data_IF_319054235452
#
_entry.id   IF_319054235452
#
_cell.length_a   1.000
_cell.length_b   1.000
_cell.length_c   1.000
_cell.angle_alpha   90.00
_cell.angle_beta   90.00
_cell.angle_gamma   90.00
#
_symmetry.space_group_name_H-M   'P 1'
#
loop_
_entity.id
_entity.type
_entity.pdbx_description
1 polymer ?
#
# COMPACT_ATOMS: atom_id res chain seq x y z
N UNK A 1 87.02 -28.92 -2.30
CA UNK A 1 85.43 -29.38 -3.19
C UNK A 1 84.53 -29.71 -1.84
N UNK A 2 83.97 -28.88 -1.42
CA UNK A 2 82.87 -29.47 -0.40
C UNK A 2 81.92 -29.68 -1.13
N UNK A 3 80.73 -30.30 -1.74
CA UNK A 3 79.66 -30.95 -2.45
C UNK A 3 78.59 -30.48 -1.56
N UNK A 4 77.77 -29.44 -1.50
CA UNK A 4 76.96 -28.87 -1.27
C UNK A 4 75.45 -29.72 -1.30
N UNK A 5 75.15 -30.46 0.12
CA UNK A 5 74.32 -31.61 -0.65
C UNK A 5 72.50 -30.67 -0.11
N UNK A 6 72.54 -29.96 -1.11
CA UNK A 6 70.97 -29.66 -0.90
C UNK A 6 69.67 -30.41 -0.43
N UNK A 7 69.20 -30.13 0.71
CA UNK A 7 68.09 -30.57 1.33
C UNK A 7 66.73 -30.47 0.72
N UNK A 8 65.97 -31.79 0.15
CA UNK A 8 64.46 -31.03 -0.57
C UNK A 8 63.97 -30.27 0.63
N UNK A 9 63.25 -29.35 0.11
CA UNK A 9 62.02 -28.63 0.37
C UNK A 9 61.15 -29.67 0.81
N UNK A 10 60.76 -29.72 2.25
CA UNK A 10 59.70 -30.29 2.66
C UNK A 10 58.34 -29.57 1.62
N UNK A 11 57.21 -30.56 1.10
CA UNK A 11 55.95 -30.81 0.29
C UNK A 11 55.48 -29.77 1.74
N UNK A 12 54.37 -28.69 0.75
CA UNK A 12 53.85 -27.69 1.41
C UNK A 12 52.45 -28.45 2.37
N UNK A 13 51.70 -27.69 3.12
CA UNK A 13 50.93 -28.80 4.40
C UNK A 13 49.93 -28.44 3.13
N UNK A 14 49.37 -30.15 2.72
CA UNK A 14 47.92 -30.22 2.19
C UNK A 14 46.46 -29.91 2.60
N UNK A 15 46.60 -29.83 4.03
CA UNK A 15 45.66 -29.57 4.72
C UNK A 15 44.70 -28.24 4.36
N UNK A 16 45.69 -27.19 3.97
CA UNK A 16 45.16 -25.92 3.85
C UNK A 16 44.29 -25.80 2.52
N UNK A 17 44.73 -26.79 1.42
CA UNK A 17 43.80 -26.83 -0.40
C UNK A 17 43.18 -27.35 0.33
N UNK A 18 42.57 -28.40 1.03
CA UNK A 18 41.13 -29.30 1.27
C UNK A 18 40.59 -28.35 2.04
N UNK A 19 40.66 -27.18 3.00
CA UNK A 19 39.85 -26.58 3.92
C UNK A 19 39.25 -25.28 2.71
N UNK A 20 40.04 -24.47 1.90
CA UNK A 20 39.75 -23.60 0.89
C UNK A 20 38.84 -24.38 -0.18
N UNK A 21 38.80 -25.14 -0.89
CA UNK A 21 37.64 -25.79 -1.40
C UNK A 21 36.48 -26.46 -0.84
N UNK A 22 36.58 -26.85 0.41
CA UNK A 22 35.46 -27.19 1.10
C UNK A 22 34.41 -25.58 1.24
N UNK A 23 35.28 -24.80 1.73
CA UNK A 23 34.64 -23.56 1.81
C UNK A 23 34.29 -22.86 0.55
N UNK A 24 34.97 -22.69 -0.73
CA UNK A 24 34.91 -22.39 -1.83
C UNK A 24 33.15 -22.91 -2.08
N UNK A 25 32.95 -24.62 -2.10
CA UNK A 25 31.80 -25.47 -2.36
C UNK A 25 30.31 -24.65 -1.45
N UNK A 26 30.94 -24.50 -0.27
CA UNK A 26 29.53 -24.43 0.74
C UNK A 26 29.78 -22.69 0.32
N UNK A 27 30.16 -21.60 0.26
CA UNK A 27 30.20 -20.50 -0.25
C UNK A 27 29.07 -20.43 -1.80
N UNK A 28 29.63 -21.12 -2.51
CA UNK A 28 28.87 -21.38 -3.75
C UNK A 28 27.51 -21.95 -3.62
N UNK A 29 27.54 -23.09 -2.55
CA UNK A 29 26.39 -23.83 -2.70
C UNK A 29 25.30 -23.01 -2.51
N UNK A 30 25.70 -21.72 -0.61
CA UNK A 30 24.78 -20.93 -0.51
C UNK A 30 24.54 -19.80 -1.62
N UNK A 31 25.34 -18.99 -2.42
CA UNK A 31 25.55 -18.43 -3.17
C UNK A 31 23.85 -18.56 -4.52
N UNK A 32 23.96 -19.83 -4.97
CA UNK A 32 23.11 -20.55 -5.72
C UNK A 32 21.90 -20.73 -4.98
N UNK A 33 21.94 -20.97 -3.95
CA UNK A 33 20.30 -21.09 -3.00
C UNK A 33 19.67 -19.68 -2.91
N UNK A 34 20.61 -18.69 -2.58
CA UNK A 34 20.34 -17.76 -2.44
C UNK A 34 19.39 -16.43 -3.95
N UNK A 35 20.56 -17.10 -4.74
CA UNK A 35 19.84 -16.27 -6.41
C UNK A 35 18.70 -17.08 -6.58
N UNK A 36 18.54 -18.79 -6.59
CA UNK A 36 17.76 -19.09 -6.48
C UNK A 36 16.11 -18.93 -5.94
N UNK A 37 16.51 -18.47 -4.84
CA UNK A 37 15.52 -17.73 -4.06
C UNK A 37 14.97 -16.54 -4.35
N UNK A 38 15.86 -15.71 -4.36
CA UNK A 38 15.67 -14.51 -5.35
C UNK A 38 14.93 -14.33 -6.59
N UNK A 39 15.54 -15.59 -7.76
CA UNK A 39 14.87 -15.41 -9.04
C UNK A 39 13.37 -16.65 -8.56
N UNK A 40 12.69 -17.08 -7.95
CA UNK A 40 11.91 -18.19 -7.87
C UNK A 40 10.87 -16.88 -7.15
N UNK A 41 11.38 -15.97 -6.18
CA UNK A 41 10.35 -15.26 -5.06
C UNK A 41 9.81 -14.39 -6.81
N UNK A 42 10.78 -13.22 -7.36
CA UNK A 42 10.71 -12.65 -8.60
C UNK A 42 9.49 -13.44 -9.77
N UNK A 43 10.20 -14.46 -9.75
CA UNK A 43 9.05 -15.24 -10.91
C UNK A 43 7.83 -15.54 -10.08
N UNK A 44 7.62 -15.95 -8.72
CA UNK A 44 6.75 -16.06 -8.70
C UNK A 44 5.66 -15.11 -8.63
N UNK A 45 6.06 -13.57 -7.87
CA UNK A 45 5.46 -12.65 -7.69
C UNK A 45 4.70 -12.02 -9.38
N UNK A 46 5.39 -12.25 -10.19
CA UNK A 46 5.33 -11.95 -12.03
C UNK A 46 4.14 -12.82 -12.28
N UNK A 47 3.82 -13.89 -12.15
CA UNK A 47 3.09 -15.16 -12.52
C UNK A 47 2.10 -15.12 -11.59
N UNK A 48 1.75 -14.80 -10.59
CA UNK A 48 0.70 -14.87 -9.51
C UNK A 48 0.11 -13.37 -9.42
N UNK A 49 0.60 -12.00 -10.00
CA UNK A 49 0.04 -11.22 -9.73
C UNK A 49 0.50 -10.29 -11.13
N UNK A 50 -0.68 -9.60 -11.29
CA UNK A 50 -0.76 -8.82 -12.84
C UNK A 50 -1.02 -7.73 -12.25
N UNK A 51 -1.24 -7.25 -11.35
CA UNK A 51 -1.49 -5.79 -10.95
C UNK A 51 -0.23 -4.87 -10.00
N UNK A 52 0.84 -4.30 -10.24
CA UNK A 52 1.70 -3.61 -9.22
C UNK A 52 1.16 -2.36 -8.96
N UNK A 53 1.41 -2.17 -7.68
CA UNK A 53 0.46 -0.84 -7.14
C UNK A 53 1.64 -0.50 -6.38
N UNK A 54 1.61 0.73 -6.23
CA UNK A 54 2.36 2.09 -5.14
C UNK A 54 0.93 2.99 -4.67
N UNK A 55 1.74 3.50 -3.53
CA UNK A 55 0.51 4.68 -3.46
C UNK A 55 1.32 6.35 -3.58
N UNK A 56 0.86 6.97 -4.30
CA UNK A 56 1.22 8.40 -4.39
C UNK A 56 0.72 8.91 -3.05
N UNK A 57 1.71 9.32 -2.22
CA UNK A 57 1.23 10.60 -1.34
C UNK A 57 0.62 9.68 0.32
N UNK A 58 -0.02 10.81 1.46
CA UNK A 58 -0.36 10.00 2.64
C UNK A 58 -1.47 9.15 2.94
N UNK A 59 -2.61 9.10 1.48
CA UNK A 59 -3.65 8.38 2.08
C UNK A 59 -4.00 7.36 2.77
N UNK A 60 -2.31 5.96 2.84
CA UNK A 60 -2.55 5.12 3.04
C UNK A 60 -1.84 4.52 4.26
N UNK A 61 -1.35 5.90 4.60
CA UNK A 61 -0.03 5.98 5.66
C UNK A 61 -1.17 5.61 7.53
N UNK A 62 -0.89 5.24 7.91
CA UNK A 62 0.97 4.67 8.33
C UNK A 62 0.92 2.70 7.82
N UNK A 63 -0.19 2.46 6.67
CA UNK A 63 0.42 0.90 6.20
C UNK A 63 1.10 0.83 5.02
N UNK A 64 0.68 1.64 3.84
CA UNK A 64 2.09 2.17 3.05
C UNK A 64 3.00 3.64 3.25
N UNK A 65 3.58 3.63 3.02
CA UNK A 65 4.66 4.54 2.94
C UNK A 65 5.27 4.99 4.44
N UNK A 66 5.25 4.16 5.09
CA UNK A 66 5.24 4.65 6.58
C UNK A 66 7.09 4.93 6.70
N UNK A 67 7.86 4.10 5.98
CA UNK A 67 9.66 4.10 5.96
C UNK A 67 9.92 4.90 4.42
N UNK A 68 8.88 5.62 3.94
CA UNK A 68 8.90 6.32 2.98
C UNK A 68 9.82 7.67 2.77
N UNK A 69 10.64 7.87 1.81
CA UNK A 69 11.86 9.41 1.71
C UNK A 69 11.44 9.73 0.66
N UNK A 70 11.83 11.46 1.07
CA UNK A 70 11.96 12.48 0.26
C UNK A 70 13.39 12.83 -0.26
N UNK A 71 13.59 13.29 -1.17
CA UNK A 71 14.97 13.45 -1.64
C UNK A 71 14.52 15.38 -1.52
N UNK A 72 15.58 15.69 -0.75
CA UNK A 72 15.64 16.80 -0.11
C UNK A 72 16.95 17.75 -0.12
N UNK A 73 17.69 18.64 -0.70
CA UNK A 73 19.06 18.97 -0.83
C UNK A 73 19.84 17.63 -1.44
N UNK A 74 19.46 16.69 -1.96
CA UNK A 74 20.90 15.68 -2.35
C UNK A 74 20.88 14.97 -1.56
N UNK A 75 19.80 14.99 -0.01
CA UNK A 75 19.82 13.69 0.60
C UNK A 75 18.56 13.58 0.92
N UNK A 76 18.20 11.95 1.17
CA UNK A 76 17.37 11.53 1.43
C UNK A 76 16.48 11.77 3.19
N UNK A 77 15.39 12.25 3.77
CA UNK A 77 14.84 11.96 4.29
C UNK A 77 13.72 11.38 4.76
N UNK A 78 13.25 10.96 5.70
CA UNK A 78 11.99 10.60 6.20
C UNK A 78 10.88 11.46 5.28
N UNK A 79 9.76 10.58 4.67
CA UNK A 79 8.59 11.97 4.04
C UNK A 79 7.73 12.42 4.66
N UNK A 80 7.85 13.71 4.27
CA UNK A 80 7.19 14.91 4.97
C UNK A 80 5.25 14.80 4.31
N UNK A 81 4.70 14.48 5.01
CA UNK A 81 3.36 13.93 4.64
C UNK A 81 2.51 15.65 4.47
N UNK A 82 3.00 16.17 4.93
CA UNK A 82 2.69 17.93 4.82
C UNK A 82 2.18 18.66 3.56
N UNK A 83 3.27 18.11 3.01
CA UNK A 83 2.93 18.64 1.34
C UNK A 83 1.77 17.50 0.45
N UNK A 84 1.35 16.46 0.90
CA UNK A 84 0.30 16.20 0.08
C UNK A 84 0.51 14.77 -0.86
N UNK A 85 1.38 15.72 -2.16
CA UNK A 85 1.49 14.14 -3.26
C UNK A 85 2.80 14.20 -3.29
N UNK A 86 3.17 13.09 -3.78
CA UNK A 86 4.76 12.51 -3.46
C UNK A 86 5.04 13.79 -4.23
N UNK A 87 6.98 13.60 -4.84
CA UNK A 87 7.22 13.89 -6.02
C UNK A 87 8.43 13.28 -6.94
N UNK A 88 9.05 14.29 -7.49
CA UNK A 88 10.29 13.34 -8.15
C UNK A 88 11.18 12.96 -7.56
N UNK A 89 11.96 11.72 -7.26
CA UNK A 89 12.62 11.04 -6.84
C UNK A 89 11.90 10.32 -5.32
N UNK A 90 10.98 10.98 -4.75
CA UNK A 90 10.50 10.30 -3.77
C UNK A 90 10.52 8.95 -3.65
N UNK A 91 10.87 7.61 -2.40
CA UNK A 91 11.13 6.38 -2.70
C UNK A 91 9.90 6.08 -1.78
N UNK A 92 8.86 5.49 -2.16
CA UNK A 92 7.52 5.20 -1.77
C UNK A 92 7.09 3.41 -1.77
N UNK A 93 6.68 2.88 -0.97
CA UNK A 93 6.36 1.77 -1.02
C UNK A 93 6.07 0.73 -1.84
N UNK A 94 6.11 -0.17 -3.07
CA UNK A 94 5.58 -1.31 -3.93
C UNK A 94 5.49 -2.15 -3.45
N UNK A 95 3.93 -2.91 -4.53
CA UNK A 95 3.26 -3.73 -3.63
C UNK A 95 2.94 -4.64 -4.98
N UNK A 96 2.31 -6.17 -4.59
CA UNK A 96 1.93 -6.75 -6.25
C UNK A 96 -0.26 -6.77 -5.59
N UNK A 97 -0.73 -6.35 -6.52
CA UNK A 97 -2.26 -6.87 -6.35
C UNK A 97 -2.48 -8.56 -7.34
N UNK A 98 -3.74 -8.54 -7.17
CA UNK A 98 -4.67 -9.24 -8.47
C UNK A 98 -5.65 -8.39 -9.38
N UNK A 99 -5.49 -8.39 -10.57
CA UNK A 99 -6.92 -7.31 -10.93
C UNK A 99 -7.60 -8.01 -11.04
N UNK A 100 -8.87 -7.30 -11.23
CA UNK A 100 -10.55 -7.72 -11.00
C UNK A 100 -10.43 -8.71 -11.93
N UNK A 101 -9.56 -9.17 -13.47
CA UNK A 101 -10.17 -9.93 -14.05
C UNK A 101 -9.66 -11.35 -13.44
N UNK A 102 -8.84 -11.78 -12.32
CA UNK A 102 -7.96 -12.18 -11.40
C UNK A 102 -8.64 -12.92 -10.48
N UNK A 103 -9.50 -12.03 -9.92
CA UNK A 103 -10.54 -12.31 -8.54
C UNK A 103 -11.81 -12.54 -9.18
N UNK A 104 -12.84 -13.39 -8.09
CA UNK A 104 -14.28 -13.02 -7.89
C UNK A 104 -13.94 -11.67 -6.56
N UNK A 105 -14.81 -10.60 -7.19
CA UNK A 105 -14.35 -9.72 -6.58
C UNK A 105 -15.73 -9.43 -5.26
N UNK A 106 -16.51 -10.51 -5.50
CA UNK A 106 -17.82 -10.75 -4.54
C UNK A 106 -17.39 -11.35 -3.41
N UNK A 107 -16.59 -12.54 -3.90
CA UNK A 107 -16.23 -13.78 -2.64
C UNK A 107 -15.11 -13.10 -1.99
N UNK A 108 -13.70 -12.60 -2.83
CA UNK A 108 -12.43 -12.58 -2.26
C UNK A 108 -12.33 -11.04 -1.31
N UNK A 109 -13.04 -9.96 -1.93
CA UNK A 109 -12.85 -8.74 -1.27
C UNK A 109 -13.74 -8.79 0.06
N UNK A 110 -13.22 -8.57 1.41
CA UNK A 110 -13.27 -8.85 2.49
C UNK A 110 -12.94 -7.45 3.49
N UNK A 111 -13.95 -6.86 4.45
CA UNK A 111 -13.32 -6.21 5.46
C UNK A 111 -12.03 -5.75 5.36
N UNK A 112 -11.44 -4.88 5.64
CA UNK A 112 -10.03 -4.69 5.72
C UNK A 112 -9.47 -4.68 4.75
N UNK A 113 -9.79 -5.15 3.85
CA UNK A 113 -8.88 -5.56 2.93
C UNK A 113 -8.13 -4.17 1.94
N UNK A 114 -6.83 -4.06 1.33
CA UNK A 114 -6.65 -3.12 0.66
C UNK A 114 -7.29 -3.34 -1.04
N UNK A 115 -7.60 -2.53 -2.04
CA UNK A 115 -7.77 -2.32 -3.24
C UNK A 115 -7.74 -1.00 -3.94
N UNK A 116 -7.03 -1.54 -5.36
CA UNK A 116 -7.15 0.00 -5.93
C UNK A 116 -8.36 -0.32 -6.75
N UNK A 117 -9.25 1.04 -6.85
CA UNK A 117 -10.55 1.37 -7.26
C UNK A 117 -10.58 3.05 -7.59
N UNK A 118 -11.48 3.35 -8.67
CA UNK A 118 -11.55 4.31 -8.95
C UNK A 118 -13.44 4.93 -8.09
N UNK A 119 -13.34 5.74 -8.06
CA UNK A 119 -14.39 6.67 -7.25
C UNK A 119 -15.40 6.84 -8.31
N UNK A 120 -16.73 7.30 -7.95
CA UNK A 120 -18.32 7.43 -8.78
C UNK A 120 -17.57 8.99 -10.32
N UNK A 121 -16.82 9.47 -9.12
CA UNK A 121 -16.49 11.13 -9.63
C UNK A 121 -14.94 10.52 -10.96
N UNK A 122 -15.10 9.81 -11.03
CA UNK A 122 -14.04 9.07 -11.96
C UNK A 122 -14.37 8.78 -13.39
N UNK A 123 -15.98 8.77 -13.49
CA UNK A 123 -16.71 8.00 -14.62
C UNK A 123 -17.49 9.37 -15.40
N UNK A 124 -18.00 8.73 -16.55
CA UNK A 124 -18.49 9.65 -17.38
C UNK A 124 -19.73 9.38 -16.89
N UNK A 125 -20.84 10.76 -16.54
CA UNK A 125 -22.00 10.74 -16.13
C UNK A 125 -23.25 11.37 -16.72
N UNK A 126 -24.40 10.58 -17.44
CA UNK A 126 -25.53 11.89 -17.83
C UNK A 126 -26.09 12.80 -16.69
N UNK A 127 -26.79 13.54 -16.93
CA UNK A 127 -26.81 14.79 -16.71
C UNK A 127 -28.03 14.10 -15.25
N UNK A 128 -28.69 13.28 -15.42
CA UNK A 128 -29.14 12.50 -14.16
C UNK A 128 -28.56 11.92 -13.19
N UNK A 129 -27.37 12.16 -13.03
CA UNK A 129 -26.23 11.50 -12.57
C UNK A 129 -25.42 9.54 -12.96
N UNK A 130 -26.75 8.86 -13.94
CA UNK A 130 -26.31 7.04 -14.52
C UNK A 130 -24.86 7.63 -14.78
N UNK A 131 -24.51 6.50 -14.96
CA UNK A 131 -23.26 5.89 -15.62
C UNK A 131 -23.22 6.20 -17.05
N UNK A 132 -21.81 6.36 -17.89
CA UNK A 132 -22.32 6.13 -19.04
C UNK A 132 -21.47 4.73 -19.41
N UNK A 133 -21.96 3.73 -20.01
CA UNK A 133 -21.14 2.72 -20.38
C UNK A 133 -20.97 2.70 -22.59
N UNK A 134 -19.67 1.97 -22.60
CA UNK A 134 -19.45 1.76 -23.50
C UNK A 134 -20.30 0.82 -24.54
N UNK A 135 -20.23 0.32 -25.69
CA UNK A 135 -21.01 -0.86 -26.47
C UNK A 135 -20.86 -2.17 -25.88
N UNK A 136 -19.57 -2.19 -24.99
CA UNK A 136 -19.77 -3.83 -24.21
C UNK A 136 -20.01 -3.76 -22.86
N UNK A 137 -20.88 -2.25 -22.19
CA UNK A 137 -21.58 -2.01 -21.16
C UNK A 137 -20.33 -1.65 -20.01
N UNK A 138 -19.21 -1.90 -20.42
CA UNK A 138 -18.49 -1.05 -18.95
C UNK A 138 -18.45 0.22 -18.98
N UNK A 139 -17.89 0.79 -18.14
CA UNK A 139 -18.15 2.22 -17.49
C UNK A 139 -17.41 2.89 -18.26
N UNK A 140 -17.67 4.06 -18.54
CA UNK A 140 -16.56 4.82 -19.44
C UNK A 140 -15.91 5.67 -18.09
N UNK A 141 -13.94 5.91 -18.16
CA UNK A 141 -13.64 6.44 -17.33
C UNK A 141 -13.50 8.09 -17.74
N UNK A 142 -13.32 8.91 -17.38
CA UNK A 142 -12.62 10.30 -17.42
C UNK A 142 -11.13 10.03 -18.09
N UNK A 143 -10.44 10.86 -18.55
CA UNK A 143 -9.74 10.49 -19.67
C UNK A 143 -8.06 10.56 -18.74
N UNK A 144 -8.26 11.71 -17.51
CA UNK A 144 -7.03 12.02 -16.41
C UNK A 144 -7.81 10.92 -15.53
N UNK A 145 -8.12 9.71 -15.39
CA UNK A 145 -8.59 9.52 -13.95
C UNK A 145 -7.61 8.29 -13.78
N UNK A 146 -7.24 8.25 -12.43
CA UNK A 146 -5.86 7.11 -11.99
C UNK A 146 -6.49 6.13 -10.84
N UNK A 147 -6.67 4.86 -10.71
CA UNK A 147 -6.76 4.14 -9.68
C UNK A 147 -6.48 4.67 -8.07
N UNK A 148 -6.86 4.65 -7.04
CA UNK A 148 -6.82 4.95 -5.78
C UNK A 148 -6.53 3.74 -4.69
N UNK A 149 -5.61 3.62 -3.68
CA UNK A 149 -5.09 2.62 -2.88
C UNK A 149 -6.49 2.80 -1.55
N UNK A 150 -7.04 2.19 -1.48
CA UNK A 150 -8.04 2.18 -0.28
C UNK A 150 -8.08 0.85 0.71
N UNK A 151 -8.43 1.14 1.82
CA UNK A 151 -9.09 -0.10 2.74
C UNK A 151 -10.74 -0.62 2.27
N UNK A 152 -11.12 -1.16 2.15
CA UNK A 152 -12.35 -1.91 2.20
C UNK A 152 -13.00 -1.76 3.69
N UNK A 153 -13.86 -0.92 4.19
CA UNK A 153 -14.51 -0.43 5.89
C UNK A 153 -16.00 -1.12 5.76
N UNK A 154 -17.11 -0.61 4.74
CA UNK A 154 -18.40 -1.06 4.46
C UNK A 154 -18.28 -2.72 3.42
N UNK A 155 -19.17 -3.47 3.24
CA UNK A 155 -19.57 -4.67 2.52
C UNK A 155 -21.25 -4.56 1.89
N UNK A 156 -21.25 -4.98 1.17
CA UNK A 156 -22.39 -5.12 0.44
C UNK A 156 -23.49 -5.54 1.20
N UNK A 157 -24.14 -4.68 1.44
CA UNK A 157 -25.82 -4.67 1.91
C UNK A 157 -25.97 -4.71 3.68
N UNK A 158 -24.69 -3.74 4.07
CA UNK A 158 -24.21 -3.30 5.06
C UNK A 158 -24.78 -1.59 5.02
N UNK A 159 -25.35 -1.45 6.26
CA UNK A 159 -25.57 -0.04 7.28
C UNK A 159 -24.39 0.26 7.46
N UNK A 160 -23.58 1.74 7.01
CA UNK A 160 -22.19 1.76 7.66
C UNK A 160 -22.53 3.19 7.76
N UNK A 161 -22.55 3.42 9.90
CA UNK A 161 -22.53 4.68 10.19
C UNK A 161 -21.17 5.79 10.28
N UNK A 162 -20.53 6.48 9.95
CA UNK A 162 -19.58 6.94 10.59
C UNK A 162 -19.77 8.22 11.62
N UNK A 163 -19.44 8.42 12.36
CA UNK A 163 -19.52 9.18 13.32
C UNK A 163 -18.20 9.95 13.49
N UNK A 164 -18.20 11.77 13.70
CA UNK A 164 -17.09 12.36 14.04
C UNK A 164 -16.70 12.14 15.49
N UNK A 165 -15.62 12.12 15.80
CA UNK A 165 -15.49 12.21 17.03
C UNK A 165 -14.72 13.54 17.19
N UNK A 166 -15.44 14.40 18.28
CA UNK A 166 -14.83 15.61 18.46
C UNK A 166 -13.69 15.39 19.68
N UNK A 167 -12.81 16.67 20.36
CA UNK A 167 -11.66 16.49 20.74
C UNK A 167 -11.01 15.63 21.77
N UNK A 168 -10.32 14.39 20.76
CA UNK A 168 -9.81 13.80 21.23
C UNK A 168 -7.98 14.37 21.09
N UNK A 169 -7.69 14.82 22.48
CA UNK A 169 -6.10 15.13 22.72
C UNK A 169 -5.05 14.26 22.45
N UNK A 170 -3.97 14.57 22.22
CA UNK A 170 -3.09 13.68 22.08
C UNK A 170 -2.80 12.62 23.35
N UNK A 171 -3.74 13.11 24.88
CA UNK A 171 -3.20 12.11 25.77
C UNK A 171 -4.36 11.23 26.05
N UNK A 172 -5.42 10.80 24.62
CA UNK A 172 -6.13 10.07 25.50
C UNK A 172 -5.81 8.59 24.66
N UNK A 173 -5.67 7.78 25.75
CA UNK A 173 -5.61 6.36 25.41
C UNK A 173 -6.53 5.42 24.51
N UNK A 174 -7.54 6.60 24.08
CA UNK A 174 -8.33 6.05 23.14
C UNK A 174 -8.45 6.42 21.93
N UNK A 175 -6.84 6.70 21.45
CA UNK A 175 -6.45 6.86 20.57
C UNK A 175 -6.47 5.89 19.21
N UNK A 176 -7.25 5.16 19.14
CA UNK A 176 -7.67 4.44 18.16
C UNK A 176 -9.19 4.96 17.38
N UNK A 177 -9.52 5.95 18.07
CA UNK A 177 -10.72 6.61 17.36
C UNK A 177 -10.08 7.74 17.10
N UNK A 178 -9.19 8.14 16.42
CA UNK A 178 -8.92 9.53 16.42
C UNK A 178 -9.12 10.60 15.29
N UNK A 179 -10.02 9.93 14.45
CA UNK A 179 -10.74 10.30 13.20
C UNK A 179 -12.37 10.49 13.22
N UNK A 180 -12.81 9.22 14.07
CA UNK A 180 -14.31 8.66 14.02
C UNK A 180 -14.40 7.75 14.62
N UNK A 181 -15.47 7.01 15.00
CA UNK A 181 -16.27 5.84 15.12
C UNK A 181 -16.76 5.03 13.86
N UNK A 182 -16.59 4.18 13.53
CA UNK A 182 -17.56 3.45 12.11
C UNK A 182 -17.98 2.33 12.70
N UNK A 183 -19.53 2.25 12.83
CA UNK A 183 -20.44 1.39 12.90
C UNK A 183 -21.16 0.67 12.00
N UNK A 184 -21.25 -0.90 11.88
CA UNK A 184 -21.74 -1.39 10.82
C UNK A 184 -22.99 -2.34 11.22
N UNK A 185 -24.27 -2.52 10.13
CA UNK A 185 -25.19 -2.77 10.97
C UNK A 185 -25.44 -3.63 10.25
N UNK A 186 -25.97 -5.37 10.06
CA UNK A 186 -26.38 -6.11 9.34
C UNK A 186 -27.16 -7.06 9.76
N UNK A 187 -28.28 -7.31 9.16
CA UNK A 187 -28.85 -8.05 9.47
C UNK A 187 -29.33 -8.05 10.97
N UNK A 188 -29.74 -6.52 11.82
CA UNK A 188 -29.78 -5.93 12.75
C UNK A 188 -28.69 -6.09 13.57
N UNK A 189 -27.70 -6.61 13.69
CA UNK A 189 -26.98 -6.87 14.22
C UNK A 189 -25.62 -5.62 13.95
N UNK A 190 -25.36 -5.01 14.99
CA UNK A 190 -24.48 -3.67 15.14
C UNK A 190 -23.12 -4.28 15.70
N UNK A 191 -21.87 -3.54 14.63
CA UNK A 191 -20.89 -3.78 15.61
C UNK A 191 -19.88 -2.26 15.30
N UNK A 192 -19.27 -1.88 16.60
CA UNK A 192 -18.23 -1.26 16.16
C UNK A 192 -17.01 -1.65 15.75
N UNK A 193 -16.64 -1.06 14.79
CA UNK A 193 -15.52 -1.44 13.98
C UNK A 193 -13.83 -0.94 14.83
N UNK A 194 -13.34 -1.69 15.25
CA UNK A 194 -11.99 -1.54 15.50
C UNK A 194 -11.16 -0.79 14.91
N UNK A 195 -10.41 0.74 15.10
CA UNK A 195 -9.28 0.99 14.27
C UNK A 195 -8.16 -0.02 14.06
N UNK A 196 -7.29 0.10 12.97
CA UNK A 196 -6.33 -0.82 12.76
C UNK A 196 -4.76 -0.14 13.34
N UNK A 197 -4.82 1.31 13.65
CA UNK A 197 -3.78 2.31 14.04
C UNK A 197 -3.99 2.80 15.30
N UNK A 198 -3.17 2.81 15.95
CA UNK A 198 -3.23 3.82 16.81
C UNK A 198 -2.33 5.50 16.88
N UNK A 199 -2.38 6.15 17.30
CA UNK A 199 -1.88 7.50 17.28
C UNK A 199 -0.54 7.06 17.12
N UNK A 200 0.14 6.61 17.78
CA UNK A 200 1.79 5.83 18.11
C UNK A 200 1.94 5.77 16.41
N UNK A 201 1.05 4.68 15.97
CA UNK A 201 1.99 4.10 14.43
C UNK A 201 2.06 5.70 13.40
N UNK A 202 0.86 6.65 13.80
CA UNK A 202 1.24 8.48 12.73
C UNK A 202 2.11 9.18 13.04
N UNK A 203 3.27 8.59 14.24
CA UNK A 203 4.83 9.06 14.62
C UNK A 203 5.54 8.75 13.31
N UNK A 204 6.44 9.66 13.39
CA UNK A 204 7.82 9.88 12.64
C UNK A 204 9.02 10.48 13.07
N UNK A 205 9.65 9.40 13.62
CA UNK A 205 10.37 10.30 14.46
C UNK A 205 10.33 11.36 15.61
N UNK A 206 10.61 12.37 16.31
CA UNK A 206 9.89 13.11 16.82
C UNK A 206 8.63 14.35 16.69
N UNK A 207 8.47 13.92 15.59
CA UNK A 207 7.15 14.54 14.99
C UNK A 207 6.30 13.72 15.02
N UNK A 208 5.27 14.02 15.47
CA UNK A 208 3.69 13.15 15.62
C UNK A 208 2.74 13.94 14.50
N UNK A 209 2.53 13.58 13.43
CA UNK A 209 1.75 13.95 12.35
C UNK A 209 0.05 13.65 12.70
N UNK A 210 -0.16 14.75 13.40
CA UNK A 210 -1.21 14.87 13.80
C UNK A 210 -2.14 15.49 12.34
N UNK A 211 -2.43 14.93 11.97
CA UNK A 211 -3.48 15.61 10.68
C UNK A 211 -4.61 15.81 11.79
N UNK A 212 -4.77 17.21 11.86
CA UNK A 212 -5.93 17.58 12.52
C UNK A 212 -6.91 17.40 11.38
N UNK A 213 -7.91 17.24 11.20
CA UNK A 213 -9.01 17.02 11.11
C UNK A 213 -9.54 17.97 9.54
N UNK A 214 -8.87 17.53 7.72
CA UNK A 214 -8.78 18.48 7.20
C UNK A 214 -10.22 18.27 7.20
N UNK A 215 -11.05 19.85 7.42
CA UNK A 215 -12.50 19.68 7.04
C UNK A 215 -12.98 19.42 5.86
N UNK A 216 -13.06 18.03 6.68
CA UNK A 216 -14.51 17.65 5.58
C UNK A 216 -15.44 18.65 5.52
N UNK A 217 -16.11 19.03 4.29
CA UNK A 217 -16.91 20.20 4.30
C UNK A 217 -17.99 20.22 4.61
N UNK A 218 -18.66 18.58 5.10
CA UNK A 218 -19.87 18.24 5.79
C UNK A 218 -19.83 18.00 7.72
N UNK A 219 -18.23 18.42 8.46
CA UNK A 219 -18.20 17.63 9.35
C UNK A 219 -18.23 18.96 9.89
N UNK A 220 -19.34 18.98 11.27
CA UNK A 220 -19.09 19.43 12.28
C UNK A 220 -18.82 18.24 13.05
N UNK A 221 -18.36 18.68 14.69
CA UNK A 221 -17.95 18.22 15.57
C UNK A 221 -18.96 16.88 16.39
N UNK A 222 -20.04 16.77 15.89
CA UNK A 222 -21.24 16.06 16.30
C UNK A 222 -22.21 15.69 14.82
N UNK A 223 -21.13 15.56 13.71
CA UNK A 223 -21.77 14.92 12.78
C UNK A 223 -21.78 13.78 12.25
N UNK A 224 -22.65 12.96 11.72
CA UNK A 224 -22.59 11.68 11.83
C UNK A 224 -23.48 11.34 10.39
N UNK A 225 -23.21 10.15 9.43
CA UNK A 225 -23.66 9.65 8.09
C UNK A 225 -24.02 8.76 8.43
N UNK A 226 -25.01 7.66 7.28
CA UNK A 226 -24.77 6.85 7.15
C UNK A 226 -25.10 6.11 5.88
N UNK A 227 -24.41 5.24 5.32
CA UNK A 227 -24.98 4.53 4.06
C UNK A 227 -25.39 3.28 4.23
N UNK A 228 -26.46 2.91 3.50
CA UNK A 228 -26.75 2.32 3.06
C UNK A 228 -26.49 1.29 1.96
N UNK A 229 -25.16 0.40 1.89
CA UNK A 229 -24.63 -0.20 0.93
C UNK A 229 -26.00 -1.37 0.35
N UNK A 230 -25.38 -0.67 -1.11
CA UNK A 230 -26.46 -2.15 -1.93
C UNK A 230 -25.89 -3.33 -2.13
N UNK A 231 -26.31 -4.16 -2.74
CA UNK A 231 -25.41 -5.85 -2.48
C UNK A 231 -24.25 -5.71 -3.67
N UNK A 232 -24.29 -4.69 -4.24
CA UNK A 232 -22.53 -4.74 -4.98
C UNK A 232 -21.76 -4.14 -4.81
N UNK A 233 -22.45 -3.02 -3.63
CA UNK A 233 -21.57 -1.86 -3.19
C UNK A 233 -20.82 -2.00 -2.05
N UNK A 234 -19.20 -1.10 -1.60
CA UNK A 234 -18.64 -1.36 -0.58
C UNK A 234 -18.40 0.30 -0.12
N UNK A 235 -18.03 0.28 1.16
CA UNK A 235 -17.44 1.89 1.68
C UNK A 235 -16.25 1.54 1.76
N UNK A 236 -15.23 2.83 0.92
CA UNK A 236 -13.77 2.72 1.19
C UNK A 236 -13.10 3.53 1.97
N UNK A 237 -11.77 3.50 2.61
CA UNK A 237 -11.67 4.62 3.27
C UNK A 237 -9.26 4.38 3.41
N UNK A 238 -8.93 5.61 3.05
CA UNK A 238 -7.61 5.59 3.44
C UNK A 238 -7.68 5.40 5.12
N UNK A 239 -6.49 4.83 5.16
CA UNK A 239 -5.95 4.86 6.65
C UNK A 239 -5.56 5.69 7.24
N UNK A 240 -5.21 6.95 6.45
CA UNK A 240 -5.17 8.75 7.04
C UNK A 240 -6.43 8.90 6.92
N UNK A 241 -7.14 8.73 7.75
CA UNK A 241 -8.36 9.35 7.86
C UNK A 241 -8.52 10.97 7.64
N UNK A 242 -7.36 11.20 7.89
CA UNK A 242 -7.29 12.94 8.01
C UNK A 242 -6.54 13.76 6.94
N UNK A 243 -6.12 12.52 6.17
CA UNK A 243 -5.86 13.08 4.82
C UNK A 243 -6.07 12.40 3.63
N UNK A 244 -7.31 11.37 3.46
CA UNK A 244 -7.71 10.73 2.34
C UNK A 244 -9.09 11.19 1.94
N UNK A 245 -8.85 11.79 0.63
CA UNK A 245 -10.26 11.97 -0.30
C UNK A 245 -10.46 10.32 -0.86
N UNK A 246 -11.97 9.96 0.03
CA UNK A 246 -12.45 8.50 -0.07
C UNK A 246 -14.00 8.45 0.06
N UNK A 247 -14.44 7.79 0.41
CA UNK A 247 -16.09 7.28 0.83
C UNK A 247 -16.48 7.79 1.69
N UNK A 248 -15.48 7.84 3.01
CA UNK A 248 -15.83 8.48 3.90
C UNK A 248 -15.87 10.47 3.80
N UNK A 249 -15.03 10.49 3.19
CA UNK A 249 -14.69 12.15 3.37
C UNK A 249 -16.06 12.87 2.09
N UNK A 250 -16.32 12.14 1.32
CA UNK A 250 -17.08 12.10 -0.14
C UNK A 250 -18.67 11.99 0.42
N UNK A 251 -18.77 10.76 1.64
CA UNK A 251 -20.11 9.98 1.83
C UNK A 251 -20.33 9.51 0.16
N UNK A 252 -20.04 8.62 0.28
CA UNK A 252 -20.02 7.90 -1.39
C UNK A 252 -20.04 6.45 -1.33
N UNK A 253 -20.34 5.52 -1.58
CA UNK A 253 -20.56 4.10 -2.33
C UNK A 253 -19.55 3.86 -3.55
N UNK A 254 -18.84 2.53 -3.95
CA UNK A 254 -18.08 2.45 -4.95
C UNK A 254 -18.78 0.82 -4.88
N UNK A 255 -18.84 0.69 -6.26
CA UNK A 255 -19.58 -0.49 -7.08
C UNK A 255 -18.31 -1.67 -7.18
N UNK A 256 -18.47 -2.67 -7.31
CA UNK A 256 -17.64 -4.25 -7.50
C UNK A 256 -17.24 -3.97 -9.01
N UNK A 257 -17.32 -3.04 -9.83
CA UNK A 257 -16.71 -2.95 -10.70
C UNK A 257 -16.03 -1.70 -10.97
N UNK A 258 -16.12 -0.73 -9.91
CA UNK A 258 -15.28 -0.03 -9.70
C UNK A 258 -14.21 0.04 -8.94
N UNK A 259 -14.17 -1.79 -8.40
CA UNK A 259 -12.79 -2.09 -8.19
C UNK A 259 -11.94 -3.21 -8.90
N UNK A 260 -10.09 -1.97 -9.30
CA UNK A 260 -9.58 -2.70 -10.54
C UNK A 260 -8.77 -4.24 -9.77
N UNK A 261 -8.48 -4.13 -8.38
CA UNK A 261 -7.30 -5.05 -8.54
C UNK A 261 -7.69 -5.19 -6.58
N UNK A 262 -7.25 -6.46 -5.98
CA UNK A 262 -6.91 -6.81 -4.42
C UNK A 262 -5.53 -6.69 -4.65
N UNK A 263 -5.09 -5.79 -3.50
CA UNK A 263 -3.43 -5.61 -2.97
C UNK A 263 -3.44 -7.00 -2.18
N UNK A 264 -2.02 -7.48 -2.48
CA UNK A 264 -1.47 -8.49 -1.66
C UNK A 264 -0.29 -8.79 -0.74
N UNK A 265 0.38 -7.88 -1.19
CA UNK A 265 1.67 -7.83 -0.99
C UNK A 265 2.21 -6.57 -0.91
N UNK A 266 3.11 -5.80 0.02
CA UNK A 266 4.19 -5.03 -0.13
C UNK A 266 5.40 -5.59 -0.06
N UNK A 267 6.24 -5.27 -1.47
CA UNK A 267 7.54 -6.37 -1.12
C UNK A 267 8.78 -5.66 -1.82
N UNK A 268 8.56 -4.31 -1.54
CA UNK A 268 9.71 -3.43 -1.31
C UNK A 268 9.63 -2.10 -1.59
N UNK A 269 10.16 -1.01 -2.25
CA UNK A 269 10.53 0.33 -2.61
C UNK A 269 10.46 0.44 -3.77
N UNK A 270 9.95 1.39 -4.23
CA UNK A 270 10.26 2.33 -5.96
C UNK A 270 10.29 3.69 -5.44
N UNK A 271 11.60 4.17 -6.72
CA UNK A 271 11.56 5.59 -6.46
C UNK A 271 10.64 6.52 -7.68
N UNK A 272 10.16 7.09 -7.32
CA UNK A 272 9.14 8.03 -7.97
C UNK A 272 9.98 8.34 -9.39
N UNK A 273 9.08 8.72 -10.20
CA UNK A 273 9.54 9.62 -11.62
C UNK A 273 8.01 10.31 -11.81
N UNK A 274 8.00 11.62 -11.98
CA UNK A 274 6.95 12.47 -12.30
C UNK A 274 7.41 13.33 -13.69
N UNK A 275 6.83 12.72 -14.47
CA UNK A 275 6.66 13.50 -15.87
C UNK A 275 6.41 14.87 -15.92
N UNK A 276 6.29 15.39 -16.95
CA UNK A 276 6.06 16.88 -16.89
C UNK A 276 4.43 17.29 -17.08
N UNK A 277 3.96 16.21 -17.60
CA UNK A 277 2.39 16.42 -17.44
C UNK A 277 1.62 16.17 -15.74
N UNK A 278 2.52 15.92 -14.45
CA UNK A 278 2.08 16.58 -13.85
C UNK A 278 1.81 15.13 -12.54
N UNK A 279 1.46 14.40 -13.45
CA UNK A 279 0.42 13.25 -12.77
C UNK A 279 0.57 11.45 -13.45
N UNK A 280 2.04 11.34 -14.33
CA UNK A 280 1.93 10.03 -15.22
C UNK A 280 3.40 9.51 -14.03
N UNK A 281 3.29 8.49 -13.54
CA UNK A 281 4.30 7.76 -13.33
C UNK A 281 4.58 6.95 -14.50
N UNK A 282 5.90 7.57 -15.25
CA UNK A 282 6.80 6.63 -15.83
C UNK A 282 7.13 5.51 -15.52
N UNK A 283 6.41 4.43 -16.38
CA UNK A 283 6.68 2.93 -15.86
C UNK A 283 8.12 2.67 -15.81
N UNK A 284 9.10 3.35 -15.58
CA UNK A 284 10.30 3.13 -15.31
C UNK A 284 11.19 2.96 -13.96
N UNK A 285 10.45 2.61 -13.00
CA UNK A 285 10.50 2.29 -12.11
C UNK A 285 11.62 1.72 -11.36
N UNK A 286 13.03 2.41 -10.86
CA UNK A 286 13.58 1.34 -10.62
C UNK A 286 13.30 0.76 -9.03
N UNK A 287 13.03 -0.70 -9.46
CA UNK A 287 12.32 -1.47 -8.46
C UNK A 287 13.49 -2.01 -7.40
N UNK A 288 13.48 -1.37 -6.24
CA UNK A 288 14.46 -1.97 -5.50
C UNK A 288 13.49 -2.86 -4.38
N UNK A 289 13.99 -4.00 -4.70
CA UNK A 289 13.49 -5.32 -4.06
C UNK A 289 14.15 -5.35 -2.50
N UNK A 290 13.45 -5.24 -1.75
CA UNK A 290 13.76 -5.62 -0.21
C UNK A 290 13.23 -6.89 0.30
N UNK A 291 13.91 -7.94 0.31
CA UNK A 291 13.08 -8.85 0.91
C UNK A 291 12.86 -9.37 2.50
N UNK A 292 13.45 -7.78 3.18
CA UNK A 292 13.02 -7.60 4.51
C UNK A 292 11.83 -7.22 4.66
N UNK A 293 11.21 -6.68 3.64
CA UNK A 293 10.23 -6.02 3.90
C UNK A 293 8.84 -6.25 3.04
N UNK A 294 8.93 -7.43 3.12
CA UNK A 294 7.55 -7.97 3.10
C UNK A 294 6.39 -8.29 3.88
N UNK A 295 5.13 -7.35 3.62
CA UNK A 295 4.33 -7.17 4.12
C UNK A 295 3.02 -7.83 3.78
N UNK A 296 2.36 -9.00 4.24
CA UNK A 296 1.11 -9.43 3.71
C UNK A 296 -0.22 -8.72 3.96
N UNK A 297 -0.71 -8.28 2.87
CA UNK A 297 -1.96 -7.34 2.71
C UNK A 297 -2.94 -8.25 3.48
N UNK A 298 -3.63 -8.37 4.11
CA UNK A 298 -4.36 -8.96 5.34
C UNK A 298 -5.48 -9.32 4.36
#
# INVERSE_FOLDING_TARGET
MESQIQTPLAPAPKKKRRFWRIFTYVISGLALLLAGYIGGSIAYFNLAFDYPVFVNGASMYPFFNKDAERLEDGKYRPYSFDDGNSLDGDILDFGFAKSRNSIDVAKEVQRYNVVATYYPSDYRQYADGSFRRDANGKLILLDNSHPKIKRVIGLPGESVTYRVLKNQTEENENANLIWGETKVTKDGKTETLKPLYTTADYNIGDKTYHYPYKDYSWASSTSQFTLDLKADEYLVAGDNRGYSSDGISGRFAITAEMIQAKVYWIVGKTKMHVTAKGNEIDGNHAFVFSPWNFRRVG
#
